data_IF_052007116639
#
_entry.id   IF_052007116639
#
_cell.length_a   1.000
_cell.length_b   1.000
_cell.length_c   1.000
_cell.angle_alpha   90.00
_cell.angle_beta   90.00
_cell.angle_gamma   90.00
#
_symmetry.space_group_name_H-M   'P 1'
#
loop_
_entity.id
_entity.type
_entity.pdbx_description
1 polymer ?
#
# COMPACT_ATOMS: atom_id res chain seq x y z
N UNK A 1 -23.61 15.08 -6.58
CA UNK A 1 -24.07 13.42 -7.20
C UNK A 1 -22.84 12.93 -8.36
N UNK A 2 -22.07 13.75 -8.58
CA UNK A 2 -21.51 14.29 -9.92
C UNK A 2 -20.15 12.72 -9.49
N UNK A 3 -19.34 12.10 -8.50
CA UNK A 3 -18.66 11.74 -8.42
C UNK A 3 -18.56 9.80 -8.56
N UNK A 4 -19.96 9.61 -7.64
CA UNK A 4 -20.11 8.46 -7.23
C UNK A 4 -20.55 7.47 -8.64
N UNK A 5 -21.48 8.63 -9.67
CA UNK A 5 -21.48 8.44 -10.79
C UNK A 5 -21.05 7.85 -11.64
N UNK A 6 -19.78 8.46 -12.18
CA UNK A 6 -18.45 8.07 -12.73
C UNK A 6 -17.72 7.07 -12.27
N UNK A 7 -17.40 7.00 -10.37
CA UNK A 7 -17.23 5.65 -10.71
C UNK A 7 -17.93 4.25 -10.64
N UNK A 8 -19.34 3.99 -10.77
CA UNK A 8 -20.32 3.36 -10.84
C UNK A 8 -20.13 3.05 -12.77
N UNK A 9 -19.46 4.49 -13.72
CA UNK A 9 -19.45 3.70 -15.08
C UNK A 9 -18.36 2.83 -14.86
N UNK A 10 -17.29 2.74 -14.26
CA UNK A 10 -15.93 1.63 -14.42
C UNK A 10 -16.74 0.05 -14.25
N UNK A 11 -17.64 -0.21 -13.43
CA UNK A 11 -18.10 -0.96 -13.37
C UNK A 11 -20.00 -1.31 -13.11
N UNK A 12 -20.68 -1.40 -14.51
CA UNK A 12 -21.86 -1.05 -14.30
C UNK A 12 -22.51 -2.99 -14.44
N UNK A 13 -22.44 -4.00 -14.54
CA UNK A 13 -22.22 -4.96 -14.17
C UNK A 13 -21.57 -5.86 -13.30
N UNK A 14 -22.50 -6.49 -12.76
CA UNK A 14 -22.02 -8.03 -11.35
C UNK A 14 -22.69 -8.93 -11.72
N UNK A 15 -21.34 -10.13 -12.10
CA UNK A 15 -21.64 -11.29 -12.20
C UNK A 15 -21.29 -12.07 -11.32
N UNK A 16 -22.35 -12.90 -10.62
CA UNK A 16 -21.65 -13.72 -8.94
C UNK A 16 -21.97 -14.98 -9.56
N UNK A 17 -20.75 -15.72 -9.37
CA UNK A 17 -20.82 -17.29 -9.61
C UNK A 17 -21.01 -17.93 -8.17
N UNK A 18 -21.56 -19.01 -8.03
CA UNK A 18 -21.71 -19.47 -6.91
C UNK A 18 -21.52 -18.46 -5.16
N UNK A 19 -22.52 -18.68 -4.53
CA UNK A 19 -22.43 -17.86 -3.30
C UNK A 19 -22.94 -18.94 -2.67
N UNK A 20 -21.71 -18.84 -1.30
CA UNK A 20 -21.74 -19.96 0.01
C UNK A 20 -22.20 -18.88 1.05
N UNK A 21 -22.44 -19.17 2.04
CA UNK A 21 -22.98 -18.80 3.38
C UNK A 21 -23.20 -19.67 4.58
N UNK A 22 -22.59 -19.40 5.45
CA UNK A 22 -22.83 -20.59 6.94
C UNK A 22 -22.55 -19.88 7.87
N UNK A 23 -23.70 -20.31 9.01
CA UNK A 23 -23.42 -19.59 10.16
C UNK A 23 -23.25 -20.50 11.47
N UNK A 24 -22.58 -20.37 12.03
CA UNK A 24 -21.94 -21.84 12.57
C UNK A 24 -22.04 -21.19 14.35
N UNK A 25 -22.43 -21.92 15.97
CA UNK A 25 -22.20 -21.79 16.45
C UNK A 25 -20.72 -21.53 17.16
N UNK A 26 -20.55 -20.82 17.83
CA UNK A 26 -18.77 -21.19 18.10
C UNK A 26 -18.90 -21.88 19.56
N UNK A 27 -17.71 -22.25 19.85
CA UNK A 27 -18.05 -22.84 21.74
C UNK A 27 -17.71 -20.76 22.44
N UNK A 28 -18.69 -21.41 23.56
CA UNK A 28 -18.96 -20.23 24.32
C UNK A 28 -20.04 -19.23 23.62
N UNK A 29 -21.11 -19.80 22.61
CA UNK A 29 -22.53 -19.44 22.33
C UNK A 29 -22.26 -18.34 21.45
N UNK A 30 -21.09 -17.85 20.80
CA UNK A 30 -20.79 -16.69 19.88
C UNK A 30 -21.36 -17.25 18.44
N UNK A 31 -22.18 -15.90 17.52
CA UNK A 31 -22.50 -16.57 16.44
C UNK A 31 -20.94 -16.05 15.50
N UNK A 32 -20.49 -17.28 14.62
CA UNK A 32 -19.63 -17.05 13.68
C UNK A 32 -20.37 -17.31 12.08
N UNK A 33 -20.05 -16.31 10.88
CA UNK A 33 -21.09 -16.08 10.01
C UNK A 33 -19.77 -15.73 9.21
N UNK A 34 -19.70 -16.70 7.53
CA UNK A 34 -18.58 -16.88 7.34
C UNK A 34 -19.42 -17.16 5.55
N UNK A 35 -19.05 -16.13 4.83
CA UNK A 35 -19.51 -16.39 3.34
C UNK A 35 -18.20 -15.91 2.37
N UNK A 36 -18.56 -17.13 1.38
CA UNK A 36 -17.47 -16.82 0.30
C UNK A 36 -18.45 -17.10 -1.38
N UNK A 37 -17.29 -16.05 -2.00
CA UNK A 37 -17.93 -16.48 -3.58
C UNK A 37 -16.92 -16.74 -4.39
N UNK A 38 -17.04 -17.86 -5.42
CA UNK A 38 -16.48 -18.63 -6.13
C UNK A 38 -16.10 -17.77 -7.22
N UNK A 39 -16.72 -17.04 -8.20
CA UNK A 39 -16.06 -15.72 -8.66
C UNK A 39 -17.25 -14.50 -8.65
N UNK A 40 -16.72 -13.25 -8.90
CA UNK A 40 -17.64 -12.17 -9.34
C UNK A 40 -16.77 -11.21 -10.18
N UNK A 41 -17.65 -11.44 -11.51
CA UNK A 41 -16.90 -10.78 -12.20
C UNK A 41 -17.57 -9.35 -12.48
N UNK A 42 -16.76 -7.98 -12.96
CA UNK A 42 -17.12 -6.72 -12.53
C UNK A 42 -16.71 -6.36 -14.33
N UNK A 43 -18.10 -5.76 -15.15
CA UNK A 43 -17.59 -5.37 -16.65
C UNK A 43 -18.73 -3.84 -16.67
N UNK A 44 -18.19 -3.49 -17.78
CA UNK A 44 -18.76 -2.41 -17.86
C UNK A 44 -19.44 -2.09 -19.39
N UNK A 45 -20.59 -1.64 -20.21
CA UNK A 45 -21.16 -1.61 -20.88
C UNK A 45 -22.53 -2.52 -20.82
N UNK A 46 -23.13 -2.77 -19.89
CA UNK A 46 -23.70 -3.76 -19.84
C UNK A 46 -23.11 -5.73 -20.66
N UNK A 47 -22.12 -5.94 -19.68
CA UNK A 47 -21.47 -6.72 -19.90
C UNK A 47 -20.33 -7.15 -21.18
N UNK A 48 -20.31 -5.89 -21.86
CA UNK A 48 -19.34 -6.18 -23.13
C UNK A 48 -18.14 -5.76 -23.07
N UNK A 49 -17.64 -5.37 -22.02
CA UNK A 49 -16.02 -4.39 -21.68
C UNK A 49 -16.20 -4.83 -20.71
N UNK A 50 -15.22 -6.00 -20.65
CA UNK A 50 -14.26 -6.88 -19.63
C UNK A 50 -13.87 -5.26 -18.59
N UNK A 51 -13.20 -5.65 -17.47
CA UNK A 51 -13.06 -4.65 -16.76
C UNK A 51 -12.06 -5.75 -15.07
N UNK A 52 -12.66 -5.94 -14.40
CA UNK A 52 -11.86 -6.74 -13.24
C UNK A 52 -12.92 -7.86 -13.11
N UNK A 53 -11.95 -8.64 -12.00
CA UNK A 53 -12.92 -10.31 -11.97
C UNK A 53 -12.30 -10.56 -10.45
N UNK A 54 -13.02 -10.58 -9.70
CA UNK A 54 -13.10 -11.30 -8.36
C UNK A 54 -12.68 -12.58 -8.57
N UNK A 55 -11.95 -13.87 -7.52
CA UNK A 55 -11.71 -15.32 -7.69
C UNK A 55 -11.64 -15.43 -6.33
N UNK A 56 -12.10 -15.95 -6.14
CA UNK A 56 -11.85 -16.78 -4.70
C UNK A 56 -11.99 -15.91 -3.17
N UNK A 57 -13.00 -15.47 -3.31
CA UNK A 57 -13.66 -14.20 -2.39
C UNK A 57 -13.79 -15.06 -1.55
N UNK A 58 -13.03 -15.21 -0.06
CA UNK A 58 -13.52 -15.18 1.31
C UNK A 58 -13.73 -14.64 2.12
N UNK A 59 -14.79 -14.17 2.71
CA UNK A 59 -15.21 -13.29 3.63
C UNK A 59 -16.07 -13.51 5.10
N UNK A 60 -16.01 -12.88 6.24
CA UNK A 60 -16.52 -12.96 7.55
C UNK A 60 -16.45 -12.06 8.30
N UNK A 61 -17.26 -12.16 9.53
CA UNK A 61 -17.21 -11.46 10.74
C UNK A 61 -16.95 -12.65 11.60
N UNK A 62 -15.92 -12.11 12.11
CA UNK A 62 -15.19 -13.50 13.30
C UNK A 62 -15.76 -13.04 14.78
N UNK A 63 -16.50 -11.64 14.47
CA UNK A 63 -16.93 -11.34 16.08
C UNK A 63 -17.64 -9.70 16.20
N UNK A 64 -18.68 -9.52 16.85
CA UNK A 64 -19.84 -8.86 16.63
C UNK A 64 -20.33 -8.47 18.12
N UNK A 65 -19.81 -7.47 18.89
CA UNK A 65 -19.44 -6.82 20.32
C UNK A 65 -20.47 -5.95 20.05
N UNK A 66 -21.98 -6.19 20.59
CA UNK A 66 -23.19 -4.61 20.35
C UNK A 66 -22.91 -3.98 21.88
N UNK A 67 -23.33 -2.59 21.30
CA UNK A 67 -22.93 -1.42 22.47
C UNK A 67 -23.80 -2.37 23.70
N UNK A 68 -23.63 -1.47 24.85
CA UNK A 68 -23.84 -2.14 26.36
C UNK A 68 -24.22 -0.60 27.04
N UNK A 69 -24.95 -0.42 28.32
CA UNK A 69 -24.97 0.52 28.72
C UNK A 69 -23.75 1.34 29.66
N UNK A 70 -22.67 0.55 29.42
CA UNK A 70 -21.19 1.10 30.05
C UNK A 70 -20.50 1.49 29.10
N UNK A 71 -20.63 0.70 27.62
CA UNK A 71 -19.70 1.41 26.24
C UNK A 71 -20.82 1.20 25.16
N UNK A 72 -21.10 2.33 24.32
CA UNK A 72 -21.71 2.43 23.53
C UNK A 72 -21.45 2.53 22.07
N UNK A 73 -19.97 1.79 22.09
CA UNK A 73 -19.55 1.36 20.87
C UNK A 73 -19.90 -0.03 20.49
N UNK A 74 -20.19 0.18 19.30
CA UNK A 74 -20.19 -1.25 18.14
C UNK A 74 -19.11 -1.55 18.20
N UNK A 75 -18.38 -2.86 18.22
CA UNK A 75 -17.27 -3.60 17.96
C UNK A 75 -17.49 -4.54 16.72
N UNK A 76 -16.81 -4.54 15.50
CA UNK A 76 -16.85 -5.33 15.06
C UNK A 76 -15.45 -5.75 14.03
N UNK A 77 -15.47 -7.76 14.16
CA UNK A 77 -14.48 -7.84 12.87
C UNK A 77 -14.11 -8.25 12.04
N UNK A 78 -14.57 -7.64 10.46
CA UNK A 78 -14.85 -8.38 9.22
C UNK A 78 -13.57 -8.39 9.15
N UNK A 79 -13.57 -9.77 8.27
CA UNK A 79 -12.03 -10.86 7.78
C UNK A 79 -12.51 -10.67 6.31
N UNK A 80 -11.72 -10.80 5.42
CA UNK A 80 -11.19 -11.04 4.20
C UNK A 80 -10.00 -12.03 4.12
N UNK A 81 -10.47 -13.29 4.21
CA UNK A 81 -9.39 -14.53 4.58
C UNK A 81 -8.39 -14.53 3.06
N UNK A 82 -8.97 -14.75 1.65
CA UNK A 82 -8.37 -14.40 0.52
C UNK A 82 -9.20 -13.33 -0.36
N UNK A 83 -8.46 -12.96 -1.35
CA UNK A 83 -9.18 -12.31 -2.50
C UNK A 83 -8.13 -12.35 -3.60
N UNK A 84 -8.55 -12.84 -4.87
CA UNK A 84 -7.65 -12.80 -6.14
C UNK A 84 -8.00 -11.76 -7.09
N UNK A 85 -7.99 -10.93 -7.53
CA UNK A 85 -8.54 -9.54 -8.29
C UNK A 85 -7.46 -9.80 -9.69
N UNK A 86 -8.33 -10.16 -10.60
CA UNK A 86 -7.57 -9.97 -12.19
C UNK A 86 -7.93 -8.42 -12.73
N UNK A 87 -7.10 -7.46 -13.43
CA UNK A 87 -7.56 -6.26 -13.67
C UNK A 87 -6.92 -5.94 -15.09
N UNK A 88 -8.22 -6.21 -16.18
CA UNK A 88 -7.99 -6.14 -17.45
C UNK A 88 -7.46 -4.54 -18.03
N UNK A 89 -6.66 -4.40 -19.16
CA UNK A 89 -6.40 -3.22 -19.73
C UNK A 89 -7.35 -2.17 -19.93
N UNK A 90 -8.87 -2.90 -20.07
CA UNK A 90 -9.67 -1.81 -20.79
C UNK A 90 -10.17 -1.47 -19.36
N UNK A 91 -9.93 -2.20 -18.24
CA UNK A 91 -10.22 -1.49 -16.75
C UNK A 91 -9.21 0.03 -16.54
N UNK A 92 -7.96 0.01 -17.01
CA UNK A 92 -7.19 0.73 -16.48
C UNK A 92 -7.56 2.11 -17.62
N UNK A 93 -7.47 1.64 -18.96
CA UNK A 93 -7.88 2.72 -19.66
C UNK A 93 -9.17 3.87 -19.31
N UNK A 94 -10.19 2.72 -18.85
CA UNK A 94 -11.66 3.78 -17.90
C UNK A 94 -11.16 4.42 -16.77
N UNK A 95 -10.39 3.72 -15.85
CA UNK A 95 -9.77 4.36 -15.23
C UNK A 95 -8.91 5.55 -15.07
N UNK A 96 -8.23 5.79 -16.17
CA UNK A 96 -7.42 6.83 -16.72
C UNK A 96 -8.37 8.13 -17.14
N UNK A 97 -9.64 7.32 -17.85
CA UNK A 97 -10.34 9.00 -17.56
C UNK A 97 -10.97 9.58 -16.75
N UNK A 98 -11.61 8.64 -15.89
CA UNK A 98 -12.06 8.90 -15.01
C UNK A 98 -11.03 9.72 -13.62
N UNK A 99 -10.25 9.33 -13.31
CA UNK A 99 -9.03 10.09 -12.52
C UNK A 99 -8.47 11.31 -13.32
N UNK A 100 -8.51 11.17 -14.92
CA UNK A 100 -7.70 12.40 -15.55
C UNK A 100 -6.24 12.50 -15.14
N UNK A 101 -5.82 10.99 -15.23
CA UNK A 101 -4.74 10.69 -15.77
C UNK A 101 -3.97 9.60 -16.43
N UNK A 102 -3.44 10.36 -17.68
CA UNK A 102 -3.33 8.99 -18.70
C UNK A 102 -2.63 8.00 -18.52
N UNK A 103 -1.65 8.05 -17.60
CA UNK A 103 -0.49 7.02 -16.89
C UNK A 103 -1.24 6.05 -16.57
N UNK A 104 -2.14 5.92 -15.60
CA UNK A 104 -3.00 4.97 -14.89
C UNK A 104 -3.49 4.24 -16.11
N UNK A 105 -3.93 4.58 -17.48
CA UNK A 105 -4.07 3.48 -18.52
C UNK A 105 -2.96 2.52 -18.82
N UNK A 106 -1.96 3.17 -18.54
CA UNK A 106 -0.93 2.21 -18.82
C UNK A 106 -0.47 1.11 -17.44
N UNK A 107 -0.98 1.19 -16.42
CA UNK A 107 -0.59 0.48 -15.64
C UNK A 107 -0.76 -1.19 -15.27
N UNK A 108 -1.93 -1.51 -16.58
CA UNK A 108 -2.01 -2.70 -16.80
C UNK A 108 -0.54 -3.37 -17.22
N UNK A 109 0.37 -2.49 -18.08
CA UNK A 109 1.89 -2.86 -18.02
C UNK A 109 2.53 -2.96 -16.85
N UNK A 110 2.44 -2.86 -15.62
CA UNK A 110 2.91 -2.63 -14.37
C UNK A 110 2.53 -4.29 -13.67
N UNK A 111 1.39 -3.97 -13.72
CA UNK A 111 0.70 -5.31 -12.85
C UNK A 111 -0.97 -5.62 -13.81
N UNK A 112 -1.08 -6.99 -13.20
CA UNK A 112 -2.80 -7.36 -13.92
C UNK A 112 -3.57 -8.37 -12.43
N UNK A 113 -2.80 -8.54 -11.61
CA UNK A 113 -3.18 -9.72 -10.82
C UNK A 113 -3.35 -8.97 -9.69
N UNK A 114 -3.98 -8.63 -8.44
CA UNK A 114 -3.86 -8.64 -7.02
C UNK A 114 -4.75 -9.20 -6.35
N UNK A 115 -3.42 -9.95 -5.58
CA UNK A 115 -3.84 -11.25 -4.35
C UNK A 115 -3.92 -10.38 -3.16
N UNK A 116 -4.50 -10.48 -2.52
CA UNK A 116 -4.56 -9.93 -1.32
C UNK A 116 -4.79 -11.23 0.03
N UNK A 117 -4.16 -11.72 1.22
CA UNK A 117 -4.05 -12.71 2.31
C UNK A 117 -4.67 -12.04 3.43
N UNK A 118 -5.52 -12.47 4.55
CA UNK A 118 -6.00 -12.55 5.74
C UNK A 118 -5.77 -10.79 5.72
N UNK A 119 -6.68 -10.02 5.31
CA UNK A 119 -7.38 -8.52 5.71
C UNK A 119 -8.09 -8.65 6.73
N UNK A 120 -7.90 -8.75 8.24
CA UNK A 120 -8.82 -8.48 9.28
C UNK A 120 -8.78 -6.39 9.35
N UNK A 121 -10.22 -5.99 9.66
CA UNK A 121 -10.59 -5.03 10.33
C UNK A 121 -11.39 -5.39 11.74
N UNK A 122 -10.58 -4.19 12.46
CA UNK A 122 -10.73 -4.43 14.14
C UNK A 122 -11.80 -3.21 13.97
N UNK A 123 -13.15 -3.04 13.98
CA UNK A 123 -13.64 -1.18 13.59
C UNK A 123 -14.38 -1.43 15.26
N UNK A 124 -14.08 -0.41 16.08
CA UNK A 124 -14.67 0.50 17.42
C UNK A 124 -15.60 1.60 16.48
N UNK A 125 -16.91 1.47 16.83
CA UNK A 125 -17.67 3.22 16.30
C UNK A 125 -18.93 2.98 17.30
N UNK A 126 -18.86 4.59 17.23
CA UNK A 126 -19.54 4.56 18.01
C UNK A 126 -21.08 5.68 17.03
N UNK A 127 -22.35 6.22 17.15
CA UNK A 127 -23.16 6.69 16.50
C UNK A 127 -22.86 7.99 15.95
N UNK A 128 -21.83 8.42 16.11
CA UNK A 128 -20.94 9.76 15.74
C UNK A 128 -19.70 9.91 15.86
N UNK A 129 -18.88 8.80 15.85
CA UNK A 129 -17.37 8.92 15.20
C UNK A 129 -16.58 7.27 15.18
N UNK A 130 -16.06 6.96 14.52
CA UNK A 130 -14.97 5.81 14.40
C UNK A 130 -13.94 6.11 15.58
N UNK A 131 -14.36 5.51 16.47
CA UNK A 131 -13.04 5.57 17.75
C UNK A 131 -11.85 4.98 17.43
N UNK A 132 -11.81 3.83 16.86
CA UNK A 132 -10.81 3.05 15.94
C UNK A 132 -10.93 2.41 15.83
N UNK A 133 -10.39 2.22 14.42
CA UNK A 133 -10.42 1.54 13.17
C UNK A 133 -8.71 0.89 12.84
N UNK A 134 -8.76 -0.73 13.06
CA UNK A 134 -7.32 -1.14 13.26
C UNK A 134 -7.12 -2.40 11.58
N UNK A 135 -6.13 -2.16 11.11
CA UNK A 135 -6.38 -2.80 9.45
C UNK A 135 -5.18 -3.65 9.84
N UNK A 136 -5.01 -4.89 9.82
CA UNK A 136 -4.32 -6.02 9.81
C UNK A 136 -4.41 -6.77 8.66
N UNK A 137 -3.31 -6.67 8.06
CA UNK A 137 -2.92 -7.78 6.67
C UNK A 137 -2.18 -8.29 6.21
N UNK A 138 -2.10 -9.72 6.42
CA UNK A 138 -0.80 -10.56 6.33
C UNK A 138 0.08 -10.28 5.19
N UNK A 139 -0.69 -10.08 4.01
CA UNK A 139 0.23 -10.01 2.76
C UNK A 139 -1.07 -9.26 1.40
N UNK A 140 -0.29 -9.01 0.89
CA UNK A 140 -0.90 -7.75 -0.56
C UNK A 140 0.65 -8.64 -1.78
N UNK A 141 -0.05 -9.07 -2.69
CA UNK A 141 0.53 -9.35 -4.08
C UNK A 141 0.49 -8.72 -5.25
N UNK A 142 0.97 -7.71 -5.97
CA UNK A 142 0.95 -7.09 -7.05
C UNK A 142 1.28 -8.62 -8.45
N UNK A 143 1.20 -8.88 -9.36
CA UNK A 143 1.64 -9.70 -10.26
C UNK A 143 1.82 -9.07 -10.93
N UNK A 144 2.51 -9.54 -12.42
CA UNK A 144 2.24 -9.88 -14.04
C UNK A 144 2.28 -11.07 -14.37
N UNK A 145 1.12 -11.50 -14.66
CA UNK A 145 1.33 -12.64 -14.93
C UNK A 145 2.11 -13.61 -14.01
N UNK A 146 2.70 -14.51 -14.10
CA UNK A 146 3.27 -15.35 -12.67
C UNK A 146 4.41 -14.12 -11.75
N UNK A 147 4.95 -13.61 -12.22
CA UNK A 147 5.95 -12.96 -11.61
C UNK A 147 5.18 -11.18 -10.43
N UNK A 148 6.29 -11.66 -9.03
CA UNK A 148 5.69 -10.97 -8.30
C UNK A 148 6.52 -9.80 -8.24
N UNK A 149 5.62 -8.60 -9.07
CA UNK A 149 6.21 -6.99 -9.27
C UNK A 149 6.32 -6.60 -7.41
N UNK A 150 5.12 -6.40 -6.94
CA UNK A 150 5.46 -5.72 -5.67
C UNK A 150 4.78 -6.52 -4.13
N UNK A 151 5.16 -6.59 -3.25
CA UNK A 151 4.67 -7.44 -1.99
C UNK A 151 4.68 -6.77 -1.17
N UNK A 152 3.70 -6.04 -0.06
CA UNK A 152 3.16 -5.71 0.69
C UNK A 152 3.30 -6.85 1.58
N UNK A 153 3.73 -6.75 3.29
CA UNK A 153 3.52 -7.65 4.54
C UNK A 153 3.21 -7.18 5.91
N UNK A 154 3.05 -7.56 6.52
CA UNK A 154 2.98 -7.38 8.08
C UNK A 154 2.40 -6.07 8.24
N UNK A 155 1.11 -6.02 7.70
CA UNK A 155 0.64 -4.46 8.06
C UNK A 155 -0.39 -4.22 8.84
N UNK A 156 0.12 -3.28 9.91
CA UNK A 156 -0.85 -3.06 10.47
C UNK A 156 -0.70 -1.51 11.05
N UNK A 157 -2.25 -0.98 10.97
CA UNK A 157 -2.39 0.41 10.91
C UNK A 157 -3.63 0.75 11.61
N UNK A 158 -3.34 1.71 12.31
CA UNK A 158 -4.39 2.59 13.02
C UNK A 158 -5.03 3.45 12.92
N UNK A 159 -6.35 3.94 12.84
CA UNK A 159 -6.97 5.48 13.00
C UNK A 159 -7.74 5.41 13.92
N UNK A 160 -7.77 6.16 14.48
CA UNK A 160 -8.32 7.16 15.88
C UNK A 160 -9.25 8.15 15.12
N UNK A 161 -10.40 8.48 16.04
CA UNK A 161 -10.80 9.30 16.08
C UNK A 161 -11.57 10.24 15.15
N UNK A 162 -12.06 9.62 13.94
CA UNK A 162 -12.88 10.20 12.50
C UNK A 162 -13.93 10.33 13.14
N UNK A 163 -14.35 11.77 12.34
CA UNK A 163 -15.80 12.04 12.86
C UNK A 163 -16.77 11.79 11.49
N UNK A 164 -17.75 10.75 11.83
CA UNK A 164 -19.05 10.47 10.63
C UNK A 164 -19.97 11.64 10.28
N UNK A 165 -19.75 12.95 11.52
CA UNK A 165 -21.11 13.87 11.31
C UNK A 165 -20.61 14.92 10.93
N UNK A 166 -19.17 15.39 10.80
CA UNK A 166 -18.47 16.12 10.17
C UNK A 166 -18.89 16.04 8.46
N UNK A 167 -19.42 17.40 8.17
CA UNK A 167 -20.15 17.53 7.00
C UNK A 167 -18.94 18.21 5.89
N UNK A 168 -18.00 18.73 6.47
CA UNK A 168 -16.55 18.74 5.99
C UNK A 168 -15.70 17.61 5.88
N UNK A 169 -15.77 16.53 5.07
CA UNK A 169 -14.84 15.23 5.57
C UNK A 169 -13.35 15.47 5.17
N UNK A 170 -12.68 16.52 4.50
CA UNK A 170 -11.69 17.01 4.31
C UNK A 170 -11.00 17.66 5.72
N UNK A 171 -11.87 18.08 6.54
CA UNK A 171 -11.53 18.85 7.73
C UNK A 171 -11.40 17.76 8.89
N UNK A 172 -12.32 16.52 9.02
CA UNK A 172 -12.30 15.60 9.87
C UNK A 172 -11.13 14.44 9.63
N UNK A 173 -10.70 14.42 8.42
CA UNK A 173 -9.34 13.57 8.06
C UNK A 173 -8.67 14.51 8.42
N UNK A 174 -8.38 15.67 8.80
CA UNK A 174 -7.10 16.66 9.16
C UNK A 174 -6.76 16.00 10.67
N UNK A 175 -8.48 16.02 11.49
CA UNK A 175 -8.55 15.83 12.23
C UNK A 175 -8.00 14.38 12.89
N UNK A 176 -8.10 13.21 11.76
CA UNK A 176 -7.47 11.79 12.19
C UNK A 176 -6.14 11.59 12.56
N UNK A 177 -5.90 10.67 13.72
CA UNK A 177 -4.63 10.23 13.60
C UNK A 177 -4.32 8.78 12.93
N UNK A 178 -3.29 8.53 11.98
CA UNK A 178 -2.97 7.37 11.63
C UNK A 178 -1.75 6.94 12.21
N UNK A 179 -1.89 5.80 12.82
CA UNK A 179 -0.39 5.45 13.18
C UNK A 179 -0.31 4.07 12.58
N UNK A 180 0.77 3.77 11.98
CA UNK A 180 1.56 2.56 11.25
C UNK A 180 2.87 2.17 12.60
N UNK A 181 2.04 0.36 12.75
CA UNK A 181 2.70 -0.19 13.51
C UNK A 181 4.07 -0.63 12.98
N UNK A 182 3.21 -1.59 11.70
CA UNK A 182 4.18 -2.38 10.85
C UNK A 182 3.96 -2.57 9.85
N UNK A 183 4.59 -2.52 8.70
CA UNK A 183 4.36 -2.36 6.97
C UNK A 183 5.63 -2.72 6.27
N UNK A 184 6.23 -3.71 5.48
CA UNK A 184 6.86 -4.03 4.65
C UNK A 184 6.25 -4.33 3.35
N UNK A 185 7.13 -3.24 2.58
CA UNK A 185 6.92 -3.11 0.98
C UNK A 185 8.39 -3.83 0.48
N UNK A 186 8.21 -4.67 -0.87
CA UNK A 186 9.09 -5.07 -1.64
C UNK A 186 8.70 -4.85 -2.86
N UNK A 187 9.68 -3.73 -3.88
CA UNK A 187 9.67 -3.76 -5.02
C UNK A 187 10.50 -4.05 -5.79
N UNK A 188 10.26 -5.19 -6.74
CA UNK A 188 11.02 -6.10 -7.55
C UNK A 188 11.94 -4.67 -8.73
N UNK A 189 13.00 -5.26 -9.38
CA UNK A 189 13.59 -4.63 -10.55
C UNK A 189 12.97 -4.43 -11.40
N UNK A 190 12.34 -5.48 -11.84
CA UNK A 190 11.37 -5.75 -13.47
C UNK A 190 10.47 -4.63 -12.96
N UNK A 191 9.79 -4.55 -12.39
CA UNK A 191 8.15 -3.41 -12.10
C UNK A 191 9.13 -2.47 -11.73
N UNK A 192 10.00 -2.09 -11.80
CA UNK A 192 10.79 -0.95 -11.90
C UNK A 192 11.42 -0.38 -13.07
N UNK A 193 11.79 -1.54 -14.07
CA UNK A 193 11.96 -0.85 -15.38
C UNK A 193 11.10 -1.20 -15.91
N UNK A 194 9.67 -1.57 -15.90
CA UNK A 194 9.01 -1.35 -16.49
C UNK A 194 7.92 -0.24 -16.20
N UNK A 195 7.70 0.58 -15.01
CA UNK A 195 7.59 1.72 -14.34
C UNK A 195 8.42 2.70 -15.57
N UNK A 196 9.54 2.63 -15.07
CA UNK A 196 10.62 3.36 -16.33
C UNK A 196 9.50 3.66 -17.84
N UNK A 197 9.60 2.50 -18.96
CA UNK A 197 9.17 2.66 -19.54
C UNK A 197 7.59 2.94 -20.20
N UNK A 198 6.77 2.57 -18.96
CA UNK A 198 5.81 3.43 -18.81
C UNK A 198 5.48 4.92 -18.25
N UNK A 199 6.58 4.94 -17.80
CA UNK A 199 6.91 6.51 -17.07
C UNK A 199 7.79 7.21 -18.48
N UNK A 200 8.02 7.05 -19.54
CA UNK A 200 9.17 7.47 -20.71
C UNK A 200 8.59 8.54 -21.12
N UNK A 201 7.19 8.92 -21.08
CA UNK A 201 7.12 10.35 -21.41
C UNK A 201 6.96 11.23 -20.65
N UNK A 202 7.04 11.05 -19.21
CA UNK A 202 7.01 12.08 -18.52
C UNK A 202 9.12 12.53 -18.03
N UNK A 203 9.67 11.33 -18.41
CA UNK A 203 11.31 12.11 -18.70
C UNK A 203 11.46 12.98 -19.51
N UNK A 204 12.29 13.82 -19.15
CA UNK A 204 12.90 14.85 -20.20
C UNK A 204 13.21 14.50 -21.47
N UNK A 205 12.67 15.22 -22.91
CA UNK A 205 13.35 14.17 -23.97
C UNK A 205 15.08 14.11 -24.47
N UNK A 206 16.16 14.87 -23.43
CA UNK A 206 17.41 15.08 -23.81
C UNK A 206 17.61 13.10 -22.68
N UNK A 207 17.03 13.02 -22.35
CA UNK A 207 17.53 11.48 -21.48
C UNK A 207 16.41 10.43 -22.12
N UNK A 208 17.69 9.60 -22.26
CA UNK A 208 17.49 8.16 -23.16
C UNK A 208 18.34 7.05 -22.66
N UNK A 209 17.09 6.19 -22.76
CA UNK A 209 17.73 4.63 -22.27
C UNK A 209 17.88 4.52 -20.59
N UNK A 210 16.88 4.70 -20.18
CA UNK A 210 17.14 5.11 -18.80
C UNK A 210 16.79 3.41 -18.63
N UNK A 211 17.53 3.05 -17.32
CA UNK A 211 17.84 1.38 -17.00
C UNK A 211 17.84 1.95 -15.38
N UNK A 212 17.40 0.81 -14.74
CA UNK A 212 17.46 0.95 -12.98
C UNK A 212 17.94 -0.83 -13.03
N UNK A 213 19.09 -1.20 -12.18
CA UNK A 213 19.34 -1.84 -12.25
C UNK A 213 20.23 -2.15 -10.44
N UNK A 214 19.50 -3.65 -9.54
CA UNK A 214 19.60 -3.31 -8.23
C UNK A 214 20.44 -4.38 -7.47
N UNK A 215 22.32 -4.44 -8.07
CA UNK A 215 22.87 -5.20 -7.92
C UNK A 215 23.23 -5.10 -6.19
N UNK A 216 23.60 -6.19 -5.81
CA UNK A 216 23.57 -6.43 -4.21
C UNK A 216 22.53 -5.37 -3.35
N UNK A 217 23.37 -4.61 -2.49
CA UNK A 217 22.75 -3.44 -1.38
C UNK A 217 22.57 -2.01 -1.98
N UNK A 218 22.60 -1.67 -3.24
CA UNK A 218 22.26 -0.36 -4.07
C UNK A 218 21.86 -0.58 -5.22
N UNK A 219 21.39 0.71 -5.50
CA UNK A 219 20.69 0.77 -6.91
C UNK A 219 21.76 1.30 -7.94
N UNK A 220 21.26 0.99 -9.10
CA UNK A 220 22.27 1.99 -10.17
C UNK A 220 21.11 1.94 -11.20
N UNK A 221 21.69 3.75 -11.58
CA UNK A 221 20.82 4.41 -12.73
C UNK A 221 21.72 4.68 -13.86
N UNK A 222 20.99 3.75 -14.90
CA UNK A 222 21.81 3.86 -16.05
C UNK A 222 21.18 5.02 -17.13
N UNK A 223 21.70 5.45 -18.03
CA UNK A 223 21.22 5.86 -19.64
C UNK A 223 21.85 6.62 -19.95
N UNK A 224 21.29 7.71 -21.13
CA UNK A 224 22.04 8.25 -21.87
C UNK A 224 21.67 10.25 -21.93
N UNK A 225 22.35 10.82 -21.95
CA UNK A 225 21.50 12.75 -22.33
C UNK A 225 22.35 12.91 -23.74
N UNK A 226 21.44 13.69 -23.87
CA UNK A 226 21.54 13.88 -25.78
C UNK A 226 21.89 15.67 -25.41
N UNK A 227 22.93 15.84 -25.68
CA UNK A 227 23.22 17.78 -25.72
C UNK A 227 24.40 18.00 -26.83
N UNK A 228 23.54 17.64 -27.83
CA UNK A 228 24.58 17.78 -29.05
C UNK A 228 25.02 16.41 -29.64
N UNK A 229 25.52 15.95 -28.79
CA UNK A 229 26.14 14.30 -28.63
C UNK A 229 25.61 13.46 -27.29
N UNK A 230 25.58 12.50 -27.46
CA UNK A 230 24.95 11.32 -26.69
C UNK A 230 25.94 10.72 -25.46
N UNK A 231 25.89 11.09 -24.16
CA UNK A 231 26.59 10.98 -23.42
C UNK A 231 25.58 10.10 -21.88
N UNK A 232 26.69 8.80 -22.25
CA UNK A 232 25.87 7.60 -21.60
C UNK A 232 26.38 7.63 -20.13
N UNK A 233 25.86 7.25 -19.01
CA UNK A 233 25.75 7.61 -17.42
C UNK A 233 25.61 6.61 -16.53
N UNK A 234 26.19 6.61 -15.82
CA UNK A 234 25.85 5.27 -14.60
C UNK A 234 25.37 5.79 -13.30
N UNK A 235 25.33 5.91 -12.28
CA UNK A 235 24.71 6.66 -10.99
C UNK A 235 24.66 5.39 -10.40
N UNK A 236 25.99 5.17 -9.01
CA UNK A 236 25.41 4.31 -7.87
C UNK A 236 24.44 4.99 -7.27
N UNK A 237 23.74 4.36 -6.56
CA UNK A 237 22.80 4.74 -5.75
C UNK A 237 22.53 4.18 -4.56
N UNK A 238 22.60 4.73 -3.22
CA UNK A 238 22.52 4.11 -1.82
C UNK A 238 21.54 4.88 -1.45
N UNK A 239 20.43 3.89 -0.20
CA UNK A 239 19.26 4.33 -0.50
C UNK A 239 19.49 3.76 1.23
N UNK A 240 19.12 4.81 2.12
CA UNK A 240 18.96 4.86 3.24
C UNK A 240 17.82 5.79 4.04
N UNK A 241 17.43 5.02 5.12
CA UNK A 241 16.33 6.03 5.77
C UNK A 241 17.15 7.26 6.43
N UNK A 242 16.76 8.20 7.09
CA UNK A 242 16.77 9.39 8.03
C UNK A 242 16.21 10.40 8.31
N UNK A 243 15.74 10.17 9.24
CA UNK A 243 14.72 10.88 10.45
C UNK A 243 13.19 10.81 9.74
N UNK A 244 13.23 9.35 9.54
CA UNK A 244 11.61 9.09 8.64
C UNK A 244 11.65 9.47 7.52
N UNK A 245 12.13 9.82 7.41
CA UNK A 245 12.58 10.15 5.64
C UNK A 245 13.22 9.35 4.90
N UNK A 246 12.79 9.03 3.55
CA UNK A 246 13.38 8.25 2.41
C UNK A 246 14.37 8.84 2.06
N UNK A 247 16.19 8.46 1.99
CA UNK A 247 17.32 9.37 1.36
C UNK A 247 17.62 8.24 0.09
N UNK A 248 17.70 8.59 -1.16
CA UNK A 248 18.34 8.07 -2.02
C UNK A 248 20.11 9.18 -2.25
N UNK A 249 20.86 8.50 -1.92
CA UNK A 249 22.48 8.99 -1.56
C UNK A 249 22.81 8.78 -3.08
N UNK A 250 24.18 9.70 -3.64
CA UNK A 250 24.71 9.89 -5.13
C UNK A 250 26.02 9.72 -4.60
N UNK A 251 26.29 8.36 -4.31
CA UNK A 251 27.66 7.39 -4.11
C UNK A 251 28.45 7.70 -5.85
N UNK A 252 28.30 7.83 -6.24
CA UNK A 252 29.57 7.69 -7.79
C UNK A 252 28.90 8.10 -9.24
N UNK A 253 28.85 9.18 -10.00
CA UNK A 253 28.81 9.68 -11.45
C UNK A 253 29.95 8.42 -12.21
N UNK A 254 29.56 8.28 -13.12
CA UNK A 254 30.53 7.40 -13.98
C UNK A 254 30.24 6.91 -15.61
N UNK A 255 31.42 7.00 -16.15
CA UNK A 255 30.95 6.78 -17.43
C UNK A 255 30.31 4.80 -17.69
N UNK A 256 29.53 4.44 -18.02
CA UNK A 256 29.22 2.99 -18.41
C UNK A 256 30.43 1.80 -18.48
N UNK A 257 30.89 0.42 -18.05
CA UNK A 257 31.57 0.35 -18.30
C UNK A 257 33.23 0.33 -18.45
N UNK A 258 33.25 1.60 -17.18
CA UNK A 258 34.68 2.43 -16.84
C UNK A 258 34.53 2.52 -15.59
N UNK A 259 35.86 2.72 -14.70
CA UNK A 259 36.04 3.51 -13.49
C UNK A 259 36.06 5.30 -13.61
N UNK A 260 35.82 5.51 -14.95
CA UNK A 260 36.04 7.05 -15.35
C UNK A 260 34.62 7.99 -14.61
N UNK A 261 34.68 9.27 -13.97
CA UNK A 261 33.84 9.80 -13.13
C UNK A 261 33.33 10.63 -14.06
N UNK A 262 32.23 10.65 -14.28
CA UNK A 262 31.27 12.04 -15.31
C UNK A 262 32.12 13.21 -15.42
N UNK A 263 32.01 14.00 -16.31
CA UNK A 263 32.60 14.80 -16.54
C UNK A 263 31.44 15.55 -15.86
N UNK A 264 32.38 17.00 -14.97
CA UNK A 264 31.58 17.71 -14.29
C UNK A 264 30.15 18.46 -14.88
N UNK A 265 30.54 19.12 -15.84
CA UNK A 265 29.38 19.33 -16.90
C UNK A 265 28.15 18.56 -16.85
N UNK A 266 28.49 17.48 -17.31
CA UNK A 266 27.26 15.83 -17.53
C UNK A 266 26.53 15.67 -16.30
N UNK A 267 27.18 16.06 -15.00
CA UNK A 267 26.96 15.73 -13.50
C UNK A 267 26.36 16.51 -13.09
N UNK A 268 26.47 17.93 -13.24
CA UNK A 268 25.39 19.21 -12.96
C UNK A 268 24.62 19.26 -13.94
N UNK A 269 24.44 18.90 -15.35
CA UNK A 269 23.91 18.47 -16.16
C UNK A 269 22.43 17.86 -15.40
N UNK A 270 22.20 16.42 -14.84
CA UNK A 270 21.98 15.50 -14.69
C UNK A 270 21.01 16.03 -13.16
N UNK A 271 21.78 16.63 -12.24
CA UNK A 271 21.23 16.57 -11.27
C UNK A 271 20.32 18.26 -11.69
N UNK A 272 20.60 18.95 -12.74
CA UNK A 272 19.28 19.78 -13.00
C UNK A 272 18.16 19.45 -13.45
N UNK A 273 18.61 18.63 -14.11
CA UNK A 273 17.46 17.64 -14.36
C UNK A 273 16.41 17.95 -13.65
N UNK A 274 17.04 16.41 -12.30
CA UNK A 274 16.39 16.50 -10.95
C UNK A 274 15.79 17.49 -10.34
N UNK A 275 16.49 18.81 -10.15
CA UNK A 275 16.20 19.58 -9.09
C UNK A 275 14.80 20.42 -10.19
N UNK A 276 14.76 20.18 -11.79
CA UNK A 276 13.35 20.76 -12.18
C UNK A 276 12.23 19.81 -11.83
N UNK A 277 12.57 18.61 -11.26
CA UNK A 277 11.15 17.97 -11.29
C UNK A 277 10.89 17.88 -9.69
N UNK A 278 12.07 18.27 -8.88
CA UNK A 278 11.67 18.72 -7.44
C UNK A 278 11.04 19.64 -7.29
N UNK A 279 11.24 20.99 -8.26
CA UNK A 279 9.65 22.49 -8.49
C UNK A 279 8.87 21.53 -8.92
N UNK A 280 8.55 20.17 -9.59
CA UNK A 280 7.21 19.56 -10.14
C UNK A 280 6.69 19.10 -9.01
N UNK A 281 7.56 18.46 -7.91
CA UNK A 281 6.91 17.36 -6.71
C UNK A 281 6.14 17.94 -6.06
N UNK A 282 6.18 19.47 -5.87
CA UNK A 282 5.75 20.73 -4.57
C UNK A 282 5.78 19.84 -3.48
N UNK A 283 7.41 20.16 -3.01
CA UNK A 283 7.66 19.90 -1.89
C UNK A 283 7.51 18.62 -1.14
N UNK A 284 7.26 17.17 -2.46
CA UNK A 284 7.28 16.08 -2.01
C UNK A 284 9.50 15.46 -1.77
N UNK A 285 9.85 16.38 -2.75
CA UNK A 285 11.43 15.84 -2.57
C UNK A 285 11.98 17.38 -2.59
N UNK A 286 13.24 17.02 -1.79
CA UNK A 286 14.29 18.11 -1.46
C UNK A 286 15.93 17.63 -2.21
N UNK A 287 16.40 17.94 -3.14
CA UNK A 287 17.67 17.97 -3.55
C UNK A 287 18.49 18.24 -3.34
N UNK A 288 19.74 17.54 -3.00
CA UNK A 288 21.09 17.96 -3.08
C UNK A 288 21.80 18.12 -3.96
N UNK A 289 23.54 18.13 -4.09
CA UNK A 289 24.12 18.00 -4.86
C UNK A 289 24.60 16.12 -4.76
N UNK A 290 24.42 15.73 -3.59
CA UNK A 290 25.03 14.36 -3.09
C UNK A 290 24.06 13.80 -2.58
N UNK A 291 22.40 14.37 -2.32
CA UNK A 291 21.10 13.00 -2.25
C UNK A 291 20.00 13.90 -2.49
N UNK A 292 18.51 12.86 -2.85
CA UNK A 292 17.44 13.52 -2.82
C UNK A 292 16.67 12.57 -1.91
N UNK A 293 15.94 13.51 -0.55
CA UNK A 293 15.18 13.10 0.18
C UNK A 293 13.60 12.98 -0.55
N UNK A 294 12.76 12.39 -0.11
CA UNK A 294 11.38 12.11 -0.52
C UNK A 294 10.88 12.34 0.99
N UNK A 295 9.50 13.05 1.05
CA UNK A 295 9.13 13.18 2.43
C UNK A 295 7.33 13.47 1.07
N UNK A 296 6.62 12.08 1.54
CA UNK A 296 5.65 11.47 1.33
C UNK A 296 4.63 12.48 2.07
N UNK A 297 5.12 13.02 3.59
CA UNK A 297 4.00 13.34 4.15
C UNK A 297 2.91 14.35 3.72
N UNK A 298 3.26 15.58 3.69
CA UNK A 298 2.75 16.71 2.96
C UNK A 298 1.63 16.59 2.25
N UNK A 299 1.91 15.28 1.27
CA UNK A 299 0.38 14.49 0.59
C UNK A 299 -0.52 14.09 1.14
N UNK A 300 -0.53 13.40 2.59
CA UNK A 300 -1.18 13.00 3.56
C UNK A 300 -2.12 13.42 3.77
N UNK A 301 -3.70 13.11 3.98
CA UNK A 301 -4.37 14.52 4.27
C UNK A 301 -4.85 13.98 5.74
N UNK A 302 -4.06 13.61 6.49
CA UNK A 302 -4.19 13.15 7.97
C UNK A 302 -2.77 13.05 8.75
N UNK A 303 -3.16 13.14 10.15
CA UNK A 303 -1.99 13.39 10.84
C UNK A 303 -1.21 11.63 10.65
N UNK A 304 0.24 11.67 10.60
CA UNK A 304 0.65 9.97 10.49
C UNK A 304 1.91 10.03 11.45
N UNK A 305 2.00 8.73 12.44
CA UNK A 305 2.44 8.72 13.04
C UNK A 305 3.18 7.62 12.38
N UNK A 306 4.68 7.42 12.36
CA UNK A 306 5.33 6.36 12.10
C UNK A 306 6.98 6.46 11.89
N UNK A 307 7.06 4.85 12.16
CA UNK A 307 8.96 4.84 12.31
C UNK A 307 8.97 3.85 11.09
N UNK A 308 9.79 4.80 10.78
CA UNK A 308 10.63 4.23 9.10
C UNK A 308 12.14 3.53 9.83
N UNK A 309 12.12 2.32 9.60
CA UNK A 309 12.96 1.49 10.07
C UNK A 309 14.31 1.18 9.06
N UNK A 310 13.53 0.84 7.94
CA UNK A 310 14.55 0.14 7.12
C UNK A 310 13.86 0.94 5.36
N UNK A 311 15.10 1.69 4.49
CA UNK A 311 14.86 1.81 3.54
C UNK A 311 15.78 1.51 2.39
N UNK A 312 16.07 0.74 1.84
CA UNK A 312 17.14 -0.06 0.88
C UNK A 312 17.28 -0.87 -0.06
N UNK A 313 17.77 -1.62 -0.24
CA UNK A 313 17.94 -2.76 -1.59
C UNK A 313 18.02 -4.03 -0.73
N UNK A 314 17.76 -5.15 -0.83
CA UNK A 314 17.47 -6.38 -0.54
C UNK A 314 17.38 -7.11 -1.64
N UNK A 315 17.70 -8.34 -1.68
CA UNK A 315 17.79 -9.48 -2.70
C UNK A 315 17.39 -9.55 -3.96
N UNK A 316 17.76 -7.95 -4.74
CA UNK A 316 17.04 -7.31 -5.78
C UNK A 316 15.81 -7.13 -6.01
N UNK A 317 15.31 -6.23 -4.83
CA UNK A 317 14.03 -5.23 -4.39
C UNK A 317 14.64 -4.29 -3.86
N UNK A 318 14.15 -3.09 -4.29
CA UNK A 318 13.85 -2.20 -2.68
C UNK A 318 13.29 -2.14 -1.71
N UNK A 319 13.33 -1.84 -0.58
CA UNK A 319 12.59 -2.41 0.80
C UNK A 319 12.57 -1.72 1.36
N UNK A 320 10.80 -1.26 1.70
CA UNK A 320 10.86 -0.23 3.10
C UNK A 320 10.07 -0.79 4.34
N UNK A 321 10.72 -0.90 5.29
CA UNK A 321 10.04 -1.55 6.64
C UNK A 321 9.75 -0.19 7.93
N UNK A 322 8.52 -0.78 8.12
CA UNK A 322 7.87 0.82 8.74
C UNK A 322 8.23 -0.27 9.98
N UNK A 323 8.15 0.25 11.30
CA UNK A 323 8.29 -0.72 12.50
C UNK A 323 7.74 0.00 13.48
N UNK A 324 7.42 -0.23 14.99
CA UNK A 324 6.64 0.10 15.71
C UNK A 324 7.28 1.64 16.38
N UNK A 325 6.00 1.73 16.78
CA UNK A 325 5.82 3.19 17.30
C UNK A 325 5.64 3.57 18.68
N UNK A 326 7.00 3.34 19.62
CA UNK A 326 6.70 3.50 21.03
C UNK A 326 5.89 4.59 21.63
N UNK A 327 5.17 4.12 22.55
CA UNK A 327 4.13 5.08 23.72
C UNK A 327 2.41 5.27 23.35
N UNK A 328 2.02 4.29 22.11
CA UNK A 328 0.64 4.26 22.07
C UNK A 328 0.55 2.78 21.83
N UNK A 329 0.57 2.16 22.64
CA UNK A 329 0.31 0.91 22.60
C UNK A 329 -1.34 0.03 22.61
N UNK A 330 -0.77 -1.00 21.98
CA UNK A 330 -2.15 -1.49 21.01
C UNK A 330 -2.79 -1.53 22.69
N UNK A 331 -4.22 -1.43 22.56
CA UNK A 331 -5.47 -1.99 23.29
C UNK A 331 -5.31 -3.38 23.83
N UNK A 332 -4.70 -3.40 25.12
CA UNK A 332 -4.55 -4.40 25.92
C UNK A 332 -5.38 -5.58 25.35
N UNK A 333 -5.22 -6.62 24.36
CA UNK A 333 -6.20 -8.07 24.21
C UNK A 333 -6.94 -8.38 25.43
N UNK A 334 -7.77 -8.28 25.50
CA UNK A 334 -8.99 -8.54 26.32
C UNK A 334 -9.34 -9.78 25.88
N UNK A 335 -9.08 -11.01 25.73
CA UNK A 335 -9.62 -12.17 25.25
C UNK A 335 -8.34 -13.59 25.22
N UNK A 336 -7.43 -13.47 26.30
CA UNK A 336 -7.15 -14.75 26.67
C UNK A 336 -8.01 -15.31 28.37
N UNK A 337 -9.10 -15.63 28.07
CA UNK A 337 -9.99 -16.81 29.26
C UNK A 337 -8.81 -17.00 30.31
N UNK A 338 -8.31 -15.90 31.34
CA UNK A 338 -8.73 -16.62 32.59
C UNK A 338 -9.38 -17.86 33.01
N UNK A 339 -8.35 -19.20 32.47
CA UNK A 339 -8.96 -20.10 32.88
C UNK A 339 -9.24 -20.40 34.58
N UNK A 340 -10.15 -20.20 35.23
CA UNK A 340 -10.28 -20.52 36.46
C UNK A 340 -9.32 -21.01 37.19
N UNK A 341 -8.49 -20.65 38.32
CA UNK A 341 -7.88 -21.58 38.78
C UNK A 341 -9.00 -22.40 39.84
N UNK A 342 -8.36 -23.95 39.37
CA UNK A 342 -9.22 -24.68 40.25
C UNK A 342 -9.24 -24.82 41.85
N UNK A 343 -9.88 -24.71 42.29
CA UNK A 343 -9.57 -24.40 43.89
C UNK A 343 -10.05 -25.60 44.25
N UNK A 344 -8.83 -26.49 44.51
CA UNK A 344 -9.10 -27.42 45.28
C UNK A 344 -9.31 -27.59 46.69
N UNK A 345 -10.67 -27.62 47.23
CA UNK A 345 -11.28 -27.35 48.30
C UNK A 345 -10.53 -28.81 49.25
N UNK A 346 -9.92 -28.57 50.06
CA UNK A 346 -9.42 -29.48 50.63
C UNK A 346 -10.42 -30.37 51.46
N UNK A 347 -10.30 -32.15 50.87
CA UNK A 347 -11.07 -33.15 51.84
C UNK A 347 -11.85 -32.06 52.65
N UNK A 348 -13.59 -32.78 53.05
CA UNK A 348 -13.79 -32.32 54.33
C UNK A 348 -13.47 -33.57 55.55
N UNK A 349 -13.45 -33.14 56.37
CA UNK A 349 -13.31 -34.61 57.79
C UNK A 349 -14.63 -35.53 57.52
N UNK A 350 -13.64 -36.41 57.77
CA UNK A 350 -15.22 -38.12 57.81
C UNK A 350 -16.40 -37.59 59.16
N UNK A 351 -17.43 -38.18 58.97
CA UNK A 351 -18.14 -38.30 59.36
C UNK A 351 -19.59 -38.94 58.86
#
# INVERSE_FOLDING_TARGET
MDQIGKYLNLINTVAVNQATASVNTAPGGALAVAAGVDSVDLSAGDGKLEGLSFQQLKFGLEDVIPPTPTDPSIRLKPVLSHMVLKLSAPFFARLAEVIKEPLAGRAHELFDTVILDNLRLGVKLTAKKVLELEVKLEKVRLLRGDEECVVVKDVLVRLYDFDLNNPNKKAALADTMVVIHGLRVEVAEKFLARALAVGKSKAPDVVQELTVELPGKKMVVGGAVKVGLSLSFRVDLRLETKHNLFGIYFDRFYVPGTNIPLPGFSRNLLLGLIRAFEKKAKGLLEVTNESLMINPWPKVPCQVECKVEQFGVEEGRIVVVFGDVPGRAAPPEEGEEVKPKRVVLPPGPPL
#
